data_IF_948738168686
#
_entry.id   IF_948738168686
#
_cell.length_a   1.000
_cell.length_b   1.000
_cell.length_c   1.000
_cell.angle_alpha   90.00
_cell.angle_beta   90.00
_cell.angle_gamma   90.00
#
_symmetry.space_group_name_H-M   'P 1'
#
loop_
_entity.id
_entity.type
_entity.pdbx_description
1 polymer ?
#
# COMPACT_ATOMS: atom_id res chain seq x y z
N UNK A 1 -12.56 -0.99 10.27
CA UNK A 1 -11.28 -1.35 9.28
C UNK A 1 -11.58 -2.70 8.79
N UNK A 2 -11.05 -2.79 7.72
CA UNK A 2 -10.47 -4.58 7.51
C UNK A 2 -9.71 -4.63 6.43
N UNK A 3 -8.39 -4.95 6.48
CA UNK A 3 -7.02 -6.03 5.80
C UNK A 3 -7.45 -7.45 4.71
N UNK A 4 -6.62 -6.77 3.79
CA UNK A 4 -6.53 -8.13 3.33
C UNK A 4 -4.88 -7.93 2.61
N UNK A 5 -4.10 -8.98 2.71
CA UNK A 5 -2.76 -9.21 2.16
C UNK A 5 -2.88 -9.70 1.00
N UNK A 6 -2.01 -9.12 -0.49
CA UNK A 6 -1.58 -9.92 -1.87
C UNK A 6 -0.79 -9.99 -2.16
N UNK A 7 -0.07 -11.16 -2.58
CA UNK A 7 1.26 -10.95 -3.76
C UNK A 7 1.30 -11.85 -4.72
N UNK A 8 2.60 -11.55 -5.44
CA UNK A 8 2.72 -11.56 -6.74
C UNK A 8 4.30 -11.68 -7.13
N UNK A 9 4.61 -12.11 -8.44
CA UNK A 9 6.12 -11.96 -8.84
C UNK A 9 5.67 -10.98 -9.66
N UNK A 10 4.60 -10.15 -10.57
CA UNK A 10 4.85 -9.37 -11.62
C UNK A 10 3.49 -8.53 -11.09
N UNK A 11 3.26 -7.44 -11.84
CA UNK A 11 2.18 -6.49 -11.73
C UNK A 11 0.96 -7.23 -12.35
N UNK A 12 1.02 -7.89 -13.31
CA UNK A 12 -0.35 -8.84 -13.86
C UNK A 12 -0.69 -9.74 -12.58
N UNK A 13 -0.06 -10.08 -12.05
CA UNK A 13 -0.21 -11.31 -10.61
C UNK A 13 -0.87 -10.17 -9.53
N UNK A 14 -0.07 -9.25 -9.34
CA UNK A 14 -0.84 -8.21 -8.50
C UNK A 14 -2.17 -7.84 -8.67
N UNK A 15 -2.05 -6.90 -10.20
CA UNK A 15 -3.45 -6.73 -10.66
C UNK A 15 -4.49 -7.69 -10.42
N UNK A 16 -4.30 -9.22 -10.91
CA UNK A 16 -5.10 -10.02 -10.89
C UNK A 16 -5.70 -10.49 -9.00
N UNK A 17 -4.67 -10.61 -8.04
CA UNK A 17 -5.02 -10.24 -6.60
C UNK A 17 -5.46 -9.67 -6.24
N UNK A 18 -5.51 -8.19 -6.57
CA UNK A 18 -5.97 -7.09 -6.24
C UNK A 18 -7.41 -7.37 -6.46
N UNK A 19 -7.89 -7.57 -7.86
CA UNK A 19 -9.05 -7.91 -8.68
C UNK A 19 -10.46 -8.76 -7.73
N UNK A 20 -9.38 -10.08 -7.57
CA UNK A 20 -10.02 -10.83 -6.54
C UNK A 20 -10.43 -10.51 -5.04
N UNK A 21 -9.22 -9.85 -4.82
CA UNK A 21 -9.22 -9.19 -3.59
C UNK A 21 -10.70 -8.06 -3.27
N UNK A 22 -11.18 -7.47 -3.77
CA UNK A 22 -12.14 -6.67 -4.32
C UNK A 22 -13.38 -7.01 -4.98
N UNK A 23 -13.71 -8.64 -5.47
CA UNK A 23 -14.85 -8.76 -6.01
C UNK A 23 -16.07 -8.72 -4.89
N UNK A 24 -16.06 -8.20 -3.50
CA UNK A 24 -17.06 -8.35 -2.92
C UNK A 24 -17.26 -6.75 -2.81
N UNK A 25 -16.54 -5.90 -3.53
CA UNK A 25 -16.76 -4.28 -3.06
C UNK A 25 -18.27 -3.90 -3.85
N UNK A 26 -19.23 -4.53 -4.66
CA UNK A 26 -20.53 -4.30 -4.80
C UNK A 26 -21.21 -4.63 -3.89
N UNK A 27 -21.11 -5.38 -2.75
CA UNK A 27 -21.91 -5.53 -1.75
C UNK A 27 -22.95 -4.75 -1.49
N UNK A 28 -24.56 -5.13 -1.24
CA UNK A 28 -25.21 -3.63 -0.93
C UNK A 28 -25.00 -2.95 0.21
N UNK A 29 -24.43 -3.33 1.57
CA UNK A 29 -24.51 -3.27 2.72
C UNK A 29 -23.35 -2.52 3.13
N UNK A 30 -22.87 -1.89 2.07
CA UNK A 30 -21.16 -1.54 2.61
C UNK A 30 -20.22 -3.22 3.25
N UNK A 31 -20.98 -4.03 2.91
CA UNK A 31 -20.16 -4.87 3.10
C UNK A 31 -18.90 -6.00 2.82
N UNK A 32 -18.62 -4.91 1.06
CA UNK A 32 -17.86 -5.38 0.42
C UNK A 32 -16.15 -4.90 0.74
N UNK A 33 -15.35 -5.19 0.50
CA UNK A 33 -14.08 -4.73 0.75
C UNK A 33 -13.93 -3.44 -0.36
N UNK A 34 -13.44 -2.48 0.28
CA UNK A 34 -13.14 -1.42 -0.18
C UNK A 34 -11.59 -0.76 -0.29
N UNK A 35 -10.45 -1.08 -0.44
CA UNK A 35 -9.01 -0.98 -0.13
C UNK A 35 -8.90 0.94 -0.21
N UNK A 36 -8.45 1.56 0.50
CA UNK A 36 -8.39 2.80 0.18
C UNK A 36 -6.53 3.50 0.35
N UNK A 37 -5.75 2.63 0.67
CA UNK A 37 -4.72 2.36 1.35
C UNK A 37 -4.09 1.39 1.33
N UNK A 38 -2.23 1.29 0.92
CA UNK A 38 -1.35 -0.09 0.64
C UNK A 38 -0.14 0.62 1.15
N UNK A 39 0.23 -0.35 2.00
CA UNK A 39 1.38 -0.66 2.08
C UNK A 39 2.03 -1.52 1.32
N UNK A 40 3.28 -1.22 0.76
CA UNK A 40 3.99 -1.95 -0.70
C UNK A 40 4.68 -2.40 -0.17
N UNK A 41 5.48 -3.55 0.05
CA UNK A 41 6.83 -4.75 0.22
C UNK A 41 6.99 -5.28 -1.30
N UNK A 42 8.66 -4.81 -1.63
CA UNK A 42 8.82 -5.66 -2.94
C UNK A 42 10.13 -5.74 -3.05
N UNK A 43 10.56 -6.90 -4.02
CA UNK A 43 12.18 -7.11 -4.28
C UNK A 43 12.68 -5.69 -5.09
N UNK A 44 13.84 -5.38 -4.73
CA UNK A 44 14.51 -4.47 -5.79
C UNK A 44 14.45 -4.83 -7.51
N UNK A 45 14.05 -6.33 -7.44
CA UNK A 45 14.09 -6.78 -8.97
C UNK A 45 12.74 -6.25 -9.30
N UNK A 46 11.44 -6.09 -8.85
CA UNK A 46 10.34 -6.21 -8.90
C UNK A 46 10.11 -4.69 -10.14
N UNK A 47 9.21 -4.24 -10.46
CA UNK A 47 8.43 -3.17 -11.04
C UNK A 47 7.63 -2.41 -10.53
N UNK A 48 8.55 -1.33 -8.99
CA UNK A 48 8.02 -0.74 -7.95
C UNK A 48 6.86 0.54 -9.02
N UNK A 49 7.58 0.70 -10.56
CA UNK A 49 6.60 2.06 -10.87
C UNK A 49 5.24 1.60 -11.36
N UNK A 50 5.40 0.36 -11.98
CA UNK A 50 4.15 -0.58 -12.53
C UNK A 50 3.38 -0.58 -11.25
N UNK A 51 4.04 -1.21 -10.12
CA UNK A 51 3.22 -1.98 -9.32
C UNK A 51 2.03 -0.18 -8.49
N UNK A 52 2.91 0.76 -8.03
CA UNK A 52 2.48 2.02 -7.68
C UNK A 52 1.65 2.59 -8.73
N UNK A 53 1.81 2.58 -10.17
CA UNK A 53 0.51 3.06 -11.09
C UNK A 53 -0.45 2.27 -10.72
N UNK A 54 -0.63 1.16 -10.72
CA UNK A 54 -1.79 0.24 -10.57
C UNK A 54 -2.92 0.59 -9.17
N UNK A 55 -2.06 0.91 -8.40
CA UNK A 55 -2.66 1.23 -7.00
C UNK A 55 -3.34 2.85 -7.08
N UNK A 56 -2.83 3.59 -7.76
CA UNK A 56 -3.16 5.20 -7.42
C UNK A 56 -4.26 5.07 -8.81
N UNK A 57 -3.91 4.37 -10.23
CA UNK A 57 -5.42 4.06 -10.95
C UNK A 57 -6.56 3.37 -10.39
N UNK A 58 -6.50 2.62 -9.11
CA UNK A 58 -7.32 2.17 -8.70
C UNK A 58 -8.03 2.90 -7.21
N UNK A 59 -7.55 4.51 -6.83
CA UNK A 59 -7.81 5.30 -6.15
C UNK A 59 -7.36 4.88 -4.74
N UNK A 60 -6.17 3.82 -4.56
CA UNK A 60 -5.47 3.31 -3.07
C UNK A 60 -4.36 4.49 -2.93
N UNK A 61 -4.35 4.84 -1.87
CA UNK A 61 -3.33 5.58 -1.30
C UNK A 61 -2.23 4.84 -0.70
N UNK A 62 -1.10 5.71 -1.65
CA UNK A 62 0.24 4.44 -1.16
C UNK A 62 1.06 5.08 0.07
N UNK A 63 1.01 4.54 1.34
CA UNK A 63 1.66 5.07 2.24
C UNK A 63 3.31 4.63 2.31
N UNK A 64 4.04 3.62 1.65
CA UNK A 64 5.31 3.31 0.92
C UNK A 64 5.59 2.34 0.12
N UNK A 65 6.71 2.01 -0.62
CA UNK A 65 6.87 1.25 -1.22
C UNK A 65 8.38 0.89 -0.91
N UNK A 66 8.27 -0.49 -0.25
CA UNK A 66 10.24 -0.35 0.43
C UNK A 66 10.99 -1.30 -0.24
N UNK A 67 11.74 -1.78 0.01
CA UNK A 67 12.61 -3.15 -0.53
C UNK A 67 12.65 -4.11 0.37
N UNK A 68 12.39 -4.09 1.29
CA UNK A 68 12.52 -4.79 2.70
C UNK A 68 11.38 -5.68 3.50
N UNK A 69 11.86 -7.16 2.82
CA UNK A 69 11.17 -8.64 3.15
C UNK A 69 9.73 -8.81 2.41
N UNK A 70 9.84 -9.41 1.29
CA UNK A 70 8.73 -9.98 1.15
C UNK A 70 7.72 -10.85 1.93
N UNK A 71 7.63 -10.27 3.04
CA UNK A 71 6.63 -10.79 4.26
C UNK A 71 5.42 -10.58 4.00
N UNK A 72 4.98 -11.95 3.90
CA UNK A 72 3.26 -12.03 4.18
C UNK A 72 2.96 -13.04 5.18
N UNK A 73 2.51 -13.16 6.41
CA UNK A 73 2.24 -14.31 7.22
C UNK A 73 3.96 -14.87 7.43
N UNK A 74 3.72 -16.15 7.38
CA UNK A 74 4.85 -17.29 8.16
C UNK A 74 5.90 -17.63 7.04
N UNK A 75 5.40 -17.18 5.55
CA UNK A 75 5.54 -17.44 4.26
C UNK A 75 6.94 -16.61 4.13
N UNK A 76 8.19 -16.58 3.31
CA UNK A 76 9.15 -15.93 2.65
C UNK A 76 9.54 -16.32 1.05
N UNK A 77 9.19 -15.37 0.41
CA UNK A 77 8.82 -15.44 -1.13
C UNK A 77 9.51 -14.33 -1.84
N UNK A 78 11.35 -15.03 -2.29
CA UNK A 78 12.49 -14.64 -2.84
C UNK A 78 11.38 -13.29 -4.36
N UNK A 79 11.72 -11.93 -4.62
CA UNK A 79 11.80 -12.11 -5.74
C UNK A 79 9.78 -11.60 -5.94
N UNK A 80 9.62 -11.60 -5.20
CA UNK A 80 8.04 -11.03 -4.83
C UNK A 80 7.51 -9.83 -4.66
N UNK A 81 6.07 -9.40 -4.56
CA UNK A 81 5.52 -8.22 -3.86
C UNK A 81 4.45 -8.81 -3.31
N UNK A 82 4.66 -7.98 -2.16
CA UNK A 82 3.69 -8.31 -1.26
C UNK A 82 3.28 -6.99 -0.41
N UNK A 83 1.79 -6.84 -0.38
CA UNK A 83 0.89 -5.21 -0.30
C UNK A 83 -0.08 -5.86 1.03
N UNK A 84 -0.11 -5.20 1.83
CA UNK A 84 -1.16 -5.10 3.05
C UNK A 84 -2.29 -4.04 2.52
N UNK A 85 -3.66 -4.08 1.99
CA UNK A 85 -4.50 -3.50 1.40
C UNK A 85 -5.01 -3.02 2.63
N UNK A 86 -5.87 -1.44 3.28
CA UNK A 86 -6.41 -1.48 3.92
C UNK A 86 -8.01 -0.62 3.50
N UNK A 87 -8.79 -1.12 4.13
CA UNK A 87 -10.21 -0.90 3.44
C UNK A 87 -10.65 0.12 5.04
N UNK A 88 -10.21 1.82 5.31
CA UNK A 88 -10.41 2.40 6.40
C UNK A 88 -10.74 3.50 5.24
N UNK A 89 -11.51 4.44 6.54
CA UNK A 89 -12.35 5.78 5.72
C UNK A 89 -11.38 6.60 5.38
N UNK A 90 -11.39 7.13 3.86
CA UNK A 90 -9.93 8.42 3.72
C UNK A 90 -10.08 10.00 5.30
N UNK A 91 -11.41 9.60 5.35
CA UNK A 91 -11.14 11.34 6.49
C UNK A 91 -10.45 10.85 7.72
N UNK A 92 -9.80 9.02 7.77
CA UNK A 92 -9.40 8.52 9.73
C UNK A 92 -8.12 8.91 9.00
N UNK A 93 -7.18 9.15 8.15
CA UNK A 93 -6.13 9.45 7.69
C UNK A 93 -5.23 10.21 6.62
N UNK A 94 -3.97 10.72 6.92
CA UNK A 94 -3.80 11.37 6.15
C UNK A 94 -2.07 10.91 5.72
N UNK A 95 -1.51 11.13 4.41
CA UNK A 95 -0.35 10.58 4.35
C UNK A 95 0.61 12.16 4.04
N UNK A 96 1.50 11.97 4.68
CA UNK A 96 2.36 13.29 4.59
C UNK A 96 4.19 12.54 4.37
N UNK A 97 4.14 13.72 3.43
CA UNK A 97 6.09 13.16 2.75
C UNK A 97 6.87 14.39 2.62
N UNK A 98 7.55 14.34 3.60
CA UNK A 98 8.67 15.78 3.67
C UNK A 98 10.32 15.18 3.29
N UNK A 99 11.08 15.30 2.68
CA UNK A 99 12.42 15.60 2.79
C UNK A 99 12.81 15.86 3.92
N UNK A 100 14.21 15.12 4.56
CA UNK A 100 15.16 15.62 5.46
C UNK A 100 16.56 15.74 4.83
N UNK A 101 16.79 16.44 4.20
CA UNK A 101 18.44 15.98 3.59
C UNK A 101 19.68 16.17 4.38
N UNK A 102 19.53 17.46 5.43
CA UNK A 102 19.97 17.98 6.24
C UNK A 102 20.18 17.27 7.56
N UNK A 103 19.66 15.91 7.57
CA UNK A 103 19.51 15.47 8.75
C UNK A 103 18.70 16.14 9.62
N UNK A 104 17.96 16.84 9.58
CA UNK A 104 16.74 17.94 10.48
C UNK A 104 15.93 17.32 10.87
N UNK A 105 15.98 16.13 11.06
CA UNK A 105 14.59 15.49 11.28
C UNK A 105 13.46 15.86 12.55
N UNK A 106 13.83 16.77 13.74
CA UNK A 106 13.60 17.21 14.49
C UNK A 106 12.61 18.05 14.17
N UNK A 107 13.22 19.22 13.30
CA UNK A 107 12.84 20.25 12.71
C UNK A 107 11.72 19.62 11.55
N UNK A 108 11.68 19.17 10.87
CA UNK A 108 10.96 18.59 9.61
C UNK A 108 9.35 18.43 10.73
N UNK A 109 10.11 17.03 11.57
CA UNK A 109 8.82 16.67 12.37
C UNK A 109 8.10 17.56 13.05
N UNK A 110 8.58 18.54 13.68
CA UNK A 110 7.73 19.29 14.52
C UNK A 110 7.06 20.39 13.48
N UNK A 111 7.44 20.59 11.98
CA UNK A 111 6.54 21.22 10.93
C UNK A 111 5.15 20.34 10.69
N UNK A 112 5.52 19.09 10.53
CA UNK A 112 4.42 18.12 10.02
C UNK A 112 3.73 18.02 10.99
N UNK A 113 3.41 17.69 12.68
CA UNK A 113 2.85 17.64 13.77
C UNK A 113 2.24 18.64 13.83
N UNK A 114 2.61 20.13 13.03
CA UNK A 114 1.53 21.05 13.27
C UNK A 114 0.87 21.41 12.21
N UNK A 115 0.86 20.13 10.94
CA UNK A 115 0.18 20.98 10.02
C UNK A 115 -1.35 19.12 10.29
N UNK A 116 -1.03 18.67 11.58
CA UNK A 116 -1.77 17.13 11.61
C UNK A 116 -2.90 17.66 12.57
#
# INVERSE_FOLDING_TARGET
MKAKSIKGKSVEEIKSELQKSMEDACLPDRQGFQPTLAIVFLSVSQDREGICSLLDENGISIFGASTNGEFIDEEFEKESVAILLLDINPSYFTIIFEEYPEKNYREVTQSIAKKS
#
